data_IF_763023954571
#
_entry.id   IF_763023954571
#
_cell.length_a   1.000
_cell.length_b   1.000
_cell.length_c   1.000
_cell.angle_alpha   90.00
_cell.angle_beta   90.00
_cell.angle_gamma   90.00
#
_symmetry.space_group_name_H-M   'P 1'
#
loop_
_entity.id
_entity.type
_entity.pdbx_description
1 polymer ?
#
# COMPACT_ATOMS: atom_id res chain seq x y z
N UNK A 1 -27.10 0.24 1.21
CA UNK A 1 -27.29 1.65 0.26
C UNK A 1 -28.37 1.58 -0.64
N UNK A 2 -28.42 3.03 -0.71
CA UNK A 2 -29.76 3.61 -1.77
C UNK A 2 -28.94 3.63 -3.63
N UNK A 3 -30.06 3.14 -4.41
CA UNK A 3 -29.86 2.96 -5.58
C UNK A 3 -28.75 4.25 -6.05
N UNK A 4 -29.24 5.43 -5.90
CA UNK A 4 -28.78 6.49 -5.99
C UNK A 4 -27.09 6.99 -5.89
N UNK A 5 -26.69 6.14 -4.66
CA UNK A 5 -25.68 6.26 -3.90
C UNK A 5 -24.83 4.92 -5.15
N UNK A 6 -25.48 3.71 -5.62
CA UNK A 6 -24.65 3.02 -6.16
C UNK A 6 -24.36 3.29 -7.37
N UNK A 7 -25.72 4.05 -8.05
CA UNK A 7 -25.22 4.77 -9.10
C UNK A 7 -23.95 5.74 -9.91
N UNK A 8 -24.25 6.68 -8.27
CA UNK A 8 -22.96 7.67 -8.49
C UNK A 8 -21.48 6.78 -8.33
N UNK A 9 -21.35 5.44 -7.44
CA UNK A 9 -20.17 4.79 -7.25
C UNK A 9 -19.83 3.81 -8.65
N UNK A 10 -21.21 3.63 -9.66
CA UNK A 10 -20.53 2.92 -10.68
C UNK A 10 -20.29 3.73 -11.82
N UNK A 11 -20.30 5.35 -11.91
CA UNK A 11 -19.90 6.00 -12.55
C UNK A 11 -18.43 6.82 -11.91
N UNK A 12 -18.40 6.77 -10.55
CA UNK A 12 -17.15 6.74 -9.91
C UNK A 12 -16.10 6.12 -10.51
N UNK A 13 -16.35 4.88 -10.30
CA UNK A 13 -15.55 3.66 -11.44
C UNK A 13 -15.74 4.00 -12.60
N UNK A 14 -16.33 4.58 -13.83
CA UNK A 14 -16.07 4.27 -15.11
C UNK A 14 -17.33 3.52 -15.88
N UNK A 15 -18.09 2.95 -15.01
CA UNK A 15 -19.05 1.84 -15.29
C UNK A 15 -18.87 0.45 -14.85
N UNK A 16 -18.06 0.11 -14.35
CA UNK A 16 -17.49 -0.92 -13.81
C UNK A 16 -18.24 -1.31 -13.13
N UNK A 17 -19.17 -2.53 -12.80
CA UNK A 17 -19.98 -3.17 -11.67
C UNK A 17 -18.97 -3.61 -10.37
N UNK A 18 -18.13 -4.74 -11.08
CA UNK A 18 -17.08 -5.63 -10.34
C UNK A 18 -16.55 -4.97 -9.17
N UNK A 19 -15.79 -3.63 -9.20
CA UNK A 19 -15.04 -3.10 -8.50
C UNK A 19 -16.13 -1.68 -6.84
N UNK A 20 -17.40 -1.82 -7.88
CA UNK A 20 -18.78 -1.33 -7.23
C UNK A 20 -19.37 -2.58 -6.38
N UNK A 21 -19.34 -3.52 -6.39
CA UNK A 21 -19.73 -4.55 -5.88
C UNK A 21 -18.60 -4.87 -4.44
N UNK A 22 -17.66 -5.24 -5.26
CA UNK A 22 -16.08 -5.87 -4.08
C UNK A 22 -15.93 -4.65 -3.06
N UNK A 23 -15.57 -3.43 -3.35
CA UNK A 23 -15.23 -2.32 -2.45
C UNK A 23 -15.86 -1.55 -1.73
N UNK A 24 -17.76 -1.30 -2.07
CA UNK A 24 -18.81 -0.74 -1.40
C UNK A 24 -19.67 -2.21 -0.88
N UNK A 25 -20.31 -2.48 -2.07
CA UNK A 25 -21.61 -3.28 -2.10
C UNK A 25 -21.50 -4.12 -0.57
N UNK A 26 -20.56 -5.13 -0.92
CA UNK A 26 -20.04 -6.42 -0.03
C UNK A 26 -19.52 -6.11 0.88
N UNK A 27 -18.92 -4.66 1.34
CA UNK A 27 -18.24 -4.81 2.57
C UNK A 27 -19.52 -3.79 3.39
N UNK A 28 -20.38 -3.47 3.17
CA UNK A 28 -21.88 -3.21 3.68
C UNK A 28 -21.78 -4.64 5.55
N UNK A 29 -22.57 -4.00 6.92
CA UNK A 29 -22.55 -4.71 7.56
C UNK A 29 -23.85 -5.52 7.29
N UNK A 30 -24.84 -4.67 7.05
CA UNK A 30 -26.23 -5.59 5.90
C UNK A 30 -26.24 -5.25 5.04
N UNK A 31 -26.66 -6.53 3.59
CA UNK A 31 -27.17 -5.33 2.47
C UNK A 31 -28.55 -5.23 2.36
N UNK A 32 -28.84 -4.31 1.79
CA UNK A 32 -30.96 -3.81 1.70
C UNK A 32 -31.08 -4.10 0.40
N UNK A 33 -32.24 -4.16 -0.09
CA UNK A 33 -33.01 -4.75 -1.30
C UNK A 33 -32.21 -3.98 -2.93
N UNK A 34 -31.46 -2.76 -2.16
CA UNK A 34 -31.04 -1.86 -3.50
C UNK A 34 -29.67 -2.53 -4.25
N UNK A 35 -28.94 -3.25 -2.42
CA UNK A 35 -27.52 -3.67 -2.84
C UNK A 35 -28.01 -5.58 -3.51
N UNK A 36 -29.06 -5.83 -3.07
CA UNK A 36 -29.42 -7.03 -3.62
C UNK A 36 -29.73 -7.12 -4.93
N UNK A 37 -30.89 -5.77 -5.14
CA UNK A 37 -30.98 -5.11 -7.02
C UNK A 37 -29.65 -5.36 -7.67
N UNK A 38 -28.65 -4.76 -7.19
CA UNK A 38 -27.48 -4.19 -8.07
C UNK A 38 -26.82 -5.88 -7.92
N UNK A 39 -26.34 -6.74 -7.34
CA UNK A 39 -25.56 -7.75 -6.93
C UNK A 39 -26.19 -8.55 -8.21
N UNK A 40 -27.33 -8.73 -7.89
CA UNK A 40 -28.10 -9.60 -8.98
C UNK A 40 -28.27 -8.90 -10.45
N UNK A 41 -28.49 -7.83 -10.73
CA UNK A 41 -28.04 -7.15 -12.19
C UNK A 41 -26.94 -7.43 -12.93
N UNK A 42 -26.05 -7.91 -11.93
CA UNK A 42 -24.32 -7.44 -12.50
C UNK A 42 -23.34 -9.05 -11.68
N UNK A 43 -24.60 -9.72 -11.69
CA UNK A 43 -24.33 -11.21 -11.47
C UNK A 43 -23.17 -11.98 -12.12
N UNK A 44 -22.88 -11.83 -13.13
CA UNK A 44 -22.18 -12.38 -14.65
C UNK A 44 -20.66 -11.70 -14.51
N UNK A 45 -20.55 -9.95 -13.65
CA UNK A 45 -19.07 -9.40 -13.68
C UNK A 45 -18.85 -9.93 -11.94
N UNK A 46 -19.27 -11.05 -11.53
CA UNK A 46 -19.04 -11.20 -9.99
C UNK A 46 -17.68 -12.38 -9.49
N UNK A 47 -17.01 -12.49 -9.65
CA UNK A 47 -15.80 -13.04 -9.11
C UNK A 47 -16.12 -14.37 -7.74
N UNK A 48 -16.12 -15.15 -8.02
CA UNK A 48 -16.40 -16.60 -6.82
C UNK A 48 -15.89 -15.88 -5.97
N UNK A 49 -15.10 -15.23 -5.35
CA UNK A 49 -15.09 -14.51 -4.00
C UNK A 49 -15.97 -13.60 -3.81
N UNK A 50 -16.60 -12.99 -4.67
CA UNK A 50 -17.48 -11.91 -4.31
C UNK A 50 -19.14 -12.64 -4.13
N UNK A 51 -19.37 -13.64 -5.17
CA UNK A 51 -20.31 -14.55 -5.29
C UNK A 51 -20.72 -15.24 -3.40
N UNK A 52 -19.07 -15.52 -2.85
CA UNK A 52 -19.51 -16.42 -1.53
C UNK A 52 -19.03 -15.15 -0.32
N UNK A 53 -18.95 -13.56 -0.29
CA UNK A 53 -19.16 -12.73 0.42
C UNK A 53 -20.56 -12.39 0.01
N UNK A 54 -21.12 -12.22 -0.91
CA UNK A 54 -22.45 -12.23 -1.14
C UNK A 54 -23.38 -13.19 -0.43
N UNK A 55 -23.17 -14.62 -0.32
CA UNK A 55 -24.07 -15.30 0.07
C UNK A 55 -24.26 -15.13 1.40
N UNK A 56 -22.52 -15.19 1.75
CA UNK A 56 -22.55 -15.05 3.73
C UNK A 56 -22.93 -13.85 4.11
N UNK A 57 -23.58 -12.86 3.60
CA UNK A 57 -24.21 -11.76 4.14
C UNK A 57 -25.93 -11.59 3.98
N UNK A 58 -26.37 -13.48 3.07
CA UNK A 58 -27.93 -13.33 2.86
C UNK A 58 -28.10 -13.86 4.07
N UNK A 59 -29.95 -13.48 4.28
CA UNK A 59 -30.28 -14.54 5.05
C UNK A 59 -30.92 -15.82 4.24
N UNK A 60 -31.06 -16.93 5.26
CA UNK A 60 -31.28 -18.52 4.39
C UNK A 60 -32.76 -18.61 3.88
N UNK A 61 -32.08 -18.53 2.84
CA UNK A 61 -33.06 -18.77 1.36
C UNK A 61 -33.19 -17.68 0.17
N UNK A 62 -32.16 -16.67 0.39
CA UNK A 62 -32.00 -15.66 -0.48
C UNK A 62 -30.85 -15.82 -1.43
N UNK A 63 -30.30 -16.93 -1.07
CA UNK A 63 -29.12 -17.68 -2.02
C UNK A 63 -29.11 -17.74 -3.38
N UNK A 64 -30.68 -18.07 -4.10
CA UNK A 64 -31.18 -18.61 -5.47
C UNK A 64 -30.00 -18.22 -6.44
N UNK A 65 -30.20 -16.75 -6.57
CA UNK A 65 -28.91 -16.07 -7.92
C UNK A 65 -27.39 -16.42 -7.60
N UNK A 66 -26.98 -16.60 -6.38
CA UNK A 66 -25.77 -17.13 -6.29
C UNK A 66 -25.87 -18.49 -6.70
N UNK A 67 -26.50 -19.47 -6.19
CA UNK A 67 -26.43 -20.64 -5.94
C UNK A 67 -26.52 -21.11 -7.66
N UNK A 68 -27.52 -20.47 -8.60
CA UNK A 68 -27.51 -20.99 -9.94
C UNK A 68 -26.14 -20.10 -10.68
N UNK A 69 -25.50 -19.18 -10.11
CA UNK A 69 -24.32 -18.81 -10.57
C UNK A 69 -22.91 -19.49 -10.31
N UNK A 70 -22.88 -20.26 -9.19
CA UNK A 70 -21.98 -21.32 -8.60
C UNK A 70 -22.49 -22.20 -9.42
N UNK A 71 -23.37 -23.15 -9.74
CA UNK A 71 -23.73 -23.90 -10.93
C UNK A 71 -23.63 -23.81 -12.32
N UNK A 72 -23.39 -22.56 -12.79
CA UNK A 72 -23.12 -22.03 -13.90
C UNK A 72 -21.63 -22.32 -14.37
N UNK A 73 -20.94 -21.59 -13.20
CA UNK A 73 -19.49 -21.61 -12.85
C UNK A 73 -18.75 -23.68 -13.39
N UNK A 74 -19.77 -24.03 -12.20
CA UNK A 74 -19.24 -25.45 -12.42
C UNK A 74 -19.33 -25.83 -13.74
N UNK A 75 -20.35 -25.73 -14.41
CA UNK A 75 -20.77 -25.88 -15.93
C UNK A 75 -19.73 -26.06 -16.77
N UNK A 76 -19.72 -24.36 -17.27
CA UNK A 76 -18.64 -23.75 -18.15
C UNK A 76 -17.38 -24.10 -17.84
N UNK A 77 -16.70 -24.14 -16.58
CA UNK A 77 -15.50 -24.41 -16.16
C UNK A 77 -15.14 -24.79 -14.61
N UNK A 78 -15.44 -26.29 -14.79
CA UNK A 78 -15.27 -27.51 -13.67
C UNK A 78 -14.19 -27.57 -12.83
N UNK A 79 -13.24 -27.02 -13.42
CA UNK A 79 -11.74 -27.13 -13.10
C UNK A 79 -11.19 -26.28 -12.06
N UNK A 80 -11.85 -24.51 -12.35
CA UNK A 80 -11.84 -23.69 -11.51
C UNK A 80 -12.97 -23.48 -10.86
N UNK A 81 -14.32 -24.23 -10.75
CA UNK A 81 -14.99 -24.44 -9.82
C UNK A 81 -14.50 -25.42 -8.77
N UNK A 82 -13.88 -26.27 -9.03
CA UNK A 82 -12.98 -27.58 -8.35
C UNK A 82 -12.11 -26.89 -7.52
N UNK A 83 -11.07 -25.58 -8.13
CA UNK A 83 -9.81 -25.28 -7.13
C UNK A 83 -10.82 -24.25 -6.31
N UNK A 84 -11.44 -23.19 -6.91
CA UNK A 84 -12.24 -21.60 -5.94
C UNK A 84 -13.42 -21.91 -4.75
N UNK A 85 -14.06 -23.40 -4.92
CA UNK A 85 -15.61 -23.79 -4.26
C UNK A 85 -15.25 -24.77 -3.77
N UNK A 86 -14.67 -25.86 -4.33
CA UNK A 86 -14.81 -27.58 -3.94
C UNK A 86 -13.17 -27.28 -2.74
N UNK A 87 -12.45 -26.94 -3.15
CA UNK A 87 -10.74 -26.88 -2.50
C UNK A 87 -11.44 -25.71 -1.11
N UNK A 88 -12.18 -24.87 -1.28
CA UNK A 88 -12.02 -23.80 -0.35
C UNK A 88 -12.79 -24.81 1.52
N UNK A 89 -11.85 -24.73 2.38
CA UNK A 89 -12.32 -25.30 3.52
C UNK A 89 -13.40 -24.20 4.57
N UNK A 90 -13.45 -23.25 4.40
CA UNK A 90 -14.31 -22.25 4.81
C UNK A 90 -15.94 -21.63 4.18
N UNK A 91 -15.84 -22.42 2.88
CA UNK A 91 -17.31 -22.48 2.23
C UNK A 91 -18.35 -22.74 3.15
N UNK A 92 -19.12 -22.23 3.85
CA UNK A 92 -20.65 -22.55 4.33
C UNK A 92 -21.43 -21.80 3.63
N UNK A 93 -21.95 -22.93 2.73
CA UNK A 93 -23.46 -23.26 1.60
C UNK A 93 -24.26 -24.07 3.14
N UNK A 94 -25.37 -23.71 3.50
CA UNK A 94 -26.12 -24.56 3.89
C UNK A 94 -26.43 -25.86 3.55
N UNK A 95 -26.89 -26.73 4.07
CA UNK A 95 -27.35 -27.64 3.45
C UNK A 95 -28.23 -28.33 2.41
N UNK A 96 -29.30 -27.17 2.67
CA UNK A 96 -30.45 -26.78 1.53
C UNK A 96 -29.73 -26.20 0.12
N UNK A 97 -28.76 -25.71 0.58
CA UNK A 97 -28.06 -24.78 -0.73
C UNK A 97 -27.12 -25.91 -1.42
N UNK A 98 -26.34 -26.82 -0.73
CA UNK A 98 -25.91 -27.70 -1.43
C UNK A 98 -26.24 -28.79 -2.05
N UNK A 99 -27.97 -29.14 -1.65
CA UNK A 99 -28.77 -29.95 -2.41
C UNK A 99 -29.37 -29.29 -3.60
N UNK A 100 -29.83 -27.83 -3.67
CA UNK A 100 -29.86 -26.90 -4.61
C UNK A 100 -28.47 -26.90 -6.02
N UNK A 101 -27.61 -26.65 -5.34
CA UNK A 101 -26.62 -26.94 -6.25
C UNK A 101 -26.09 -28.41 -7.11
N UNK A 102 -26.74 -29.48 -6.28
CA UNK A 102 -26.36 -30.37 -6.89
C UNK A 102 -27.27 -30.92 -7.62
N UNK A 103 -28.27 -30.37 -7.48
CA UNK A 103 -29.82 -30.55 -8.19
C UNK A 103 -29.40 -29.94 -9.59
N UNK A 104 -28.94 -28.96 -9.44
CA UNK A 104 -28.62 -27.78 -10.85
C UNK A 104 -27.50 -27.94 -11.74
N UNK A 105 -26.59 -29.03 -10.89
CA UNK A 105 -25.26 -29.39 -12.00
C UNK A 105 -25.44 -30.89 -11.86
N UNK A 106 -26.42 -31.77 -11.65
CA UNK A 106 -26.54 -33.07 -12.09
C UNK A 106 -27.15 -33.27 -13.58
N UNK A 107 -25.90 -34.11 -13.69
CA UNK A 107 -25.93 -35.06 -15.48
C UNK A 107 -25.21 -33.57 -16.44
N UNK A 108 -25.11 -32.73 -15.42
CA UNK A 108 -23.66 -31.71 -16.28
C UNK A 108 -22.47 -31.12 -16.15
N UNK A 109 -22.16 -32.01 -15.12
CA UNK A 109 -20.99 -32.00 -14.19
C UNK A 109 -20.00 -33.06 -14.70
N UNK A 110 -18.48 -32.96 -15.06
CA UNK A 110 -17.68 -34.42 -14.61
C UNK A 110 -18.48 -35.30 -13.36
N UNK A 111 -18.43 -35.98 -13.32
CA UNK A 111 -18.29 -37.34 -12.02
C UNK A 111 -18.09 -36.95 -10.90
N UNK A 112 -16.63 -36.69 -11.28
CA UNK A 112 -15.96 -36.69 -9.93
C UNK A 112 -15.98 -35.08 -9.12
N UNK A 113 -16.61 -33.95 -10.14
CA UNK A 113 -17.03 -32.99 -9.22
C UNK A 113 -18.39 -32.66 -9.08
N UNK A 114 -19.59 -33.80 -9.59
CA UNK A 114 -20.39 -34.23 -8.91
C UNK A 114 -20.68 -34.98 -7.30
N UNK A 115 -19.76 -35.65 -7.59
CA UNK A 115 -19.55 -36.73 -6.39
C UNK A 115 -19.22 -35.79 -4.94
N UNK A 116 -18.14 -34.92 -5.37
CA UNK A 116 -17.37 -34.30 -4.01
C UNK A 116 -18.67 -33.24 -3.69
N UNK A 117 -19.62 -32.37 -5.06
CA UNK A 117 -20.61 -31.57 -4.40
C UNK A 117 -21.47 -32.47 -3.80
N UNK A 118 -22.04 -33.56 -3.76
CA UNK A 118 -22.68 -34.80 -2.82
C UNK A 118 -22.50 -34.42 -1.63
N UNK A 119 -20.89 -34.69 -1.59
CA UNK A 119 -20.55 -35.39 -0.35
C UNK A 119 -20.18 -34.08 0.45
N UNK A 120 -20.71 -33.10 0.17
CA UNK A 120 -20.54 -31.67 0.80
C UNK A 120 -22.06 -31.65 1.95
N UNK A 121 -22.95 -32.07 0.94
CA UNK A 121 -24.53 -32.29 1.86
C UNK A 121 -24.39 -32.57 2.74
N UNK A 122 -23.77 -33.87 3.15
CA UNK A 122 -23.45 -34.48 4.11
C UNK A 122 -22.04 -34.42 4.93
N UNK A 123 -22.14 -33.49 6.06
CA UNK A 123 -20.49 -33.66 6.87
C UNK A 123 -20.98 -33.40 8.37
N UNK A 124 -20.42 -34.53 8.82
CA UNK A 124 -19.32 -33.98 10.62
C UNK A 124 -18.08 -33.80 9.68
N UNK A 125 -17.78 -33.12 10.95
CA UNK A 125 -16.58 -32.27 10.45
C UNK A 125 -15.01 -33.40 10.62
N UNK A 126 -14.02 -33.44 9.13
CA UNK A 126 -13.16 -33.68 9.15
C UNK A 126 -11.81 -33.33 10.03
N UNK A 127 -11.62 -33.63 10.41
CA UNK A 127 -9.97 -33.49 11.30
C UNK A 127 -8.77 -33.59 10.69
N UNK A 128 -8.14 -32.95 10.46
CA UNK A 128 -6.56 -33.23 9.60
C UNK A 128 -5.59 -33.27 10.77
N UNK A 129 -4.78 -34.28 10.46
CA UNK A 129 -3.78 -34.61 11.50
C UNK A 129 -2.60 -34.17 10.58
N UNK A 130 -1.70 -32.81 11.32
CA UNK A 130 -0.95 -31.46 11.58
C UNK A 130 -0.07 -32.54 10.54
N UNK A 131 0.46 -31.64 9.55
CA UNK A 131 2.16 -32.48 8.75
C UNK A 131 2.48 -31.33 8.16
N UNK A 132 2.80 -30.34 8.48
CA UNK A 132 3.42 -29.02 7.43
C UNK A 132 5.08 -29.46 7.77
N UNK A 133 5.87 -29.61 6.80
CA UNK A 133 7.74 -29.99 6.55
C UNK A 133 7.37 -29.05 5.69
N UNK A 134 8.39 -27.90 6.93
CA UNK A 134 9.26 -27.21 5.82
C UNK A 134 10.60 -26.06 6.67
N UNK A 135 11.50 -27.00 7.31
CA UNK A 135 12.30 -26.60 7.94
C UNK A 135 13.44 -25.64 6.95
N UNK A 136 13.96 -24.32 7.59
CA UNK A 136 14.34 -23.15 6.45
C UNK A 136 15.83 -24.02 6.55
N UNK A 137 16.39 -24.31 5.52
CA UNK A 137 18.33 -24.43 5.30
C UNK A 137 18.58 -22.97 4.89
N UNK A 138 19.75 -23.33 6.14
CA UNK A 138 20.55 -21.92 6.36
C UNK A 138 21.74 -21.91 5.64
N UNK A 139 21.57 -21.80 4.20
CA UNK A 139 22.59 -21.57 2.91
C UNK A 139 24.06 -20.56 3.80
N UNK A 140 24.85 -20.67 4.44
CA UNK A 140 26.61 -20.70 4.59
C UNK A 140 27.01 -20.06 2.94
N UNK A 141 26.98 -18.90 2.47
CA UNK A 141 27.92 -18.89 1.60
C UNK A 141 29.38 -18.27 2.24
N UNK A 142 29.96 -17.90 1.82
CA UNK A 142 31.85 -17.29 2.11
C UNK A 142 31.78 -16.00 2.03
N UNK A 143 32.51 -14.98 2.77
CA UNK A 143 32.74 -13.80 2.72
C UNK A 143 33.52 -13.19 1.41
N UNK A 144 33.08 -12.26 0.51
CA UNK A 144 34.21 -11.54 -0.19
C UNK A 144 34.93 -11.49 0.74
N UNK A 145 36.58 -12.08 0.04
CA UNK A 145 37.81 -11.61 0.39
C UNK A 145 38.04 -10.09 -0.67
N UNK A 146 38.39 -9.47 0.49
CA UNK A 146 39.10 -8.09 0.05
C UNK A 146 40.20 -8.15 -1.10
N UNK A 147 40.25 -8.00 -2.25
CA UNK A 147 42.07 -7.99 -2.90
C UNK A 147 42.55 -7.49 -2.87
N UNK A 148 43.91 -7.97 -1.94
CA UNK A 148 44.73 -6.89 -1.49
C UNK A 148 45.97 -6.46 -2.33
N UNK A 149 45.32 -6.23 -3.69
CA UNK A 149 46.39 -5.83 -4.73
C UNK A 149 46.20 -4.63 -5.65
N UNK A 150 45.82 -3.71 -4.73
CA UNK A 150 45.92 -2.11 -5.76
C UNK A 150 46.94 -0.96 -5.32
N UNK A 151 47.57 -1.20 -4.98
CA UNK A 151 48.58 -0.38 -3.83
C UNK A 151 50.22 -0.32 -4.00
N UNK A 152 50.87 -1.00 -5.52
CA UNK A 152 51.88 -1.00 -6.27
C UNK A 152 51.50 0.23 -6.85
N UNK A 153 51.91 1.01 -7.64
CA UNK A 153 51.89 1.94 -8.97
C UNK A 153 51.69 3.37 -8.43
N UNK A 154 51.98 4.53 -7.82
CA UNK A 154 52.19 5.75 -8.18
C UNK A 154 53.29 6.17 -7.32
N UNK A 155 54.67 5.88 -8.35
CA UNK A 155 56.19 7.07 -8.43
C UNK A 155 55.92 7.86 -9.20
N UNK A 156 54.66 8.20 -10.06
CA UNK A 156 55.01 9.05 -11.53
C UNK A 156 53.69 10.07 -11.44
N UNK A 157 53.53 11.06 -11.32
CA UNK A 157 52.54 12.26 -11.00
C UNK A 157 51.50 11.75 -9.95
N UNK A 158 51.67 12.63 -8.84
CA UNK A 158 50.62 12.66 -7.94
C UNK A 158 49.27 13.44 -8.93
N UNK A 159 47.84 12.23 -9.00
CA UNK A 159 46.72 13.48 -9.67
C UNK A 159 46.53 14.59 -8.47
N UNK A 160 46.08 15.66 -9.09
CA UNK A 160 45.70 16.98 -8.35
C UNK A 160 44.37 16.26 -7.49
N UNK A 161 44.14 16.25 -5.86
CA UNK A 161 43.34 16.20 -5.10
C UNK A 161 41.90 16.49 -5.38
N UNK A 162 41.82 17.10 -6.67
CA UNK A 162 40.76 17.89 -7.58
C UNK A 162 40.00 16.90 -8.28
N UNK A 163 41.02 15.33 -8.32
CA UNK A 163 40.90 14.62 -9.70
C UNK A 163 40.33 12.88 -8.49
N UNK A 164 40.86 12.96 -7.70
CA UNK A 164 40.76 11.66 -6.81
C UNK A 164 39.16 11.93 -6.31
N UNK A 165 38.55 10.91 -6.23
CA UNK A 165 37.78 10.07 -4.92
C UNK A 165 37.77 10.79 -3.97
N UNK A 166 37.07 11.18 -3.25
CA UNK A 166 36.50 11.65 -2.12
C UNK A 166 36.84 10.32 -1.18
N UNK A 167 36.35 9.28 -1.24
CA UNK A 167 37.06 7.70 -0.78
C UNK A 167 38.02 7.65 -1.07
N UNK A 168 38.98 7.90 -1.96
CA UNK A 168 40.52 7.87 -2.29
C UNK A 168 41.06 8.46 -1.14
N UNK A 169 40.77 9.80 -1.22
CA UNK A 169 41.34 10.70 -0.30
C UNK A 169 41.25 10.45 1.30
N UNK A 170 40.25 10.23 1.45
CA UNK A 170 39.60 9.35 3.06
C UNK A 170 40.53 8.36 3.56
N UNK A 171 40.72 7.45 2.85
CA UNK A 171 41.69 6.09 2.48
C UNK A 171 42.98 6.42 2.94
N UNK A 172 43.07 7.43 2.00
CA UNK A 172 44.68 7.76 1.96
C UNK A 172 45.30 8.40 3.40
N UNK A 173 44.29 9.69 3.87
CA UNK A 173 44.04 9.87 4.95
C UNK A 173 44.06 9.25 6.20
N UNK A 174 43.75 8.00 6.01
CA UNK A 174 43.61 6.91 7.03
C UNK A 174 44.66 6.26 6.97
N UNK A 175 45.81 5.98 6.00
CA UNK A 175 46.53 5.02 5.83
C UNK A 175 47.45 6.07 6.18
N UNK A 176 47.81 7.74 6.95
CA UNK A 176 48.51 8.31 6.87
C UNK A 176 49.62 8.66 5.51
N UNK A 177 49.02 8.51 4.45
CA UNK A 177 49.94 8.65 3.22
C UNK A 177 49.59 10.62 2.79
N UNK A 178 48.06 10.90 2.77
CA UNK A 178 47.88 12.14 2.79
C UNK A 178 47.82 12.88 3.92
N UNK A 179 48.72 13.98 4.40
CA UNK A 179 48.24 14.98 5.45
C UNK A 179 47.01 16.45 4.55
N UNK A 180 46.06 16.44 5.19
CA UNK A 180 44.97 17.49 5.00
C UNK A 180 44.64 17.26 5.96
N UNK A 181 44.15 18.81 6.78
CA UNK A 181 43.55 19.23 7.86
C UNK A 181 41.76 19.45 7.40
N UNK A 182 41.26 19.08 8.79
CA UNK A 182 39.53 18.58 8.81
C UNK A 182 38.87 19.91 7.83
N UNK A 183 39.43 21.22 8.04
CA UNK A 183 38.60 22.23 7.45
C UNK A 183 38.74 22.57 6.05
N UNK A 184 40.12 22.11 4.96
CA UNK A 184 40.52 21.94 3.71
C UNK A 184 39.97 20.39 3.12
N UNK A 185 39.16 19.68 4.11
CA UNK A 185 38.59 18.52 3.65
C UNK A 185 37.05 18.61 3.40
N UNK A 186 36.65 19.29 4.34
CA UNK A 186 35.22 19.60 4.64
C UNK A 186 35.03 20.32 3.57
N UNK A 187 35.95 21.50 2.74
CA UNK A 187 35.70 22.49 2.28
C UNK A 187 35.79 22.11 0.58
N UNK A 188 36.46 20.32 0.33
CA UNK A 188 37.01 19.89 -0.72
C UNK A 188 35.87 18.88 -0.93
N UNK A 189 35.11 18.35 0.24
CA UNK A 189 34.11 17.47 0.08
C UNK A 189 32.69 18.34 -0.24
N UNK A 190 32.87 19.95 0.61
CA UNK A 190 31.36 20.15 -0.10
C UNK A 190 31.48 20.86 -1.52
N UNK A 191 32.60 20.87 -1.54
CA UNK A 191 32.77 21.39 -3.43
C UNK A 191 32.45 20.36 -4.26
N UNK A 192 32.79 19.03 -3.81
CA UNK A 192 32.25 17.56 -4.33
C UNK A 192 30.87 17.16 -4.83
N UNK A 193 30.17 17.87 -3.33
CA UNK A 193 28.90 17.70 -3.08
C UNK A 193 27.82 18.39 -3.87
N UNK A 194 28.56 19.62 -4.44
CA UNK A 194 27.48 20.36 -5.55
C UNK A 194 27.70 20.30 -6.56
N UNK A 195 28.75 19.70 -6.95
CA UNK A 195 29.26 19.72 -9.04
C UNK A 195 30.09 18.49 -8.71
N UNK A 196 29.83 17.33 -8.26
CA UNK A 196 30.41 16.06 -8.72
C UNK A 196 29.15 14.75 -8.52
N UNK A 197 29.43 14.28 -10.07
CA UNK A 197 28.55 12.97 -10.05
C UNK A 197 29.02 11.52 -9.33
N UNK A 198 30.04 11.53 -8.29
CA UNK A 198 30.65 10.90 -7.69
C UNK A 198 29.59 9.67 -6.88
N UNK A 199 29.69 8.88 -6.98
CA UNK A 199 28.71 8.15 -5.92
C UNK A 199 29.44 7.71 -4.69
N UNK A 200 28.79 8.21 -3.44
CA UNK A 200 29.55 7.80 -1.91
C UNK A 200 28.29 6.61 -1.09
N UNK A 201 28.14 6.16 -1.91
CA UNK A 201 26.96 5.47 -1.46
C UNK A 201 27.82 3.84 -0.30
N UNK A 202 28.93 3.42 -0.89
CA UNK A 202 29.69 2.31 -0.30
C UNK A 202 30.78 2.73 0.46
N UNK A 203 30.71 3.72 0.37
CA UNK A 203 32.16 4.54 1.59
C UNK A 203 31.46 5.56 2.69
N UNK A 204 30.12 5.94 2.42
CA UNK A 204 29.71 6.66 3.43
C UNK A 204 29.89 6.08 4.70
N UNK A 205 29.72 5.16 5.32
CA UNK A 205 29.93 4.72 6.94
C UNK A 205 31.27 4.70 7.26
N UNK A 206 32.04 4.87 6.69
CA UNK A 206 34.04 5.22 6.98
C UNK A 206 33.76 6.96 6.60
N UNK A 207 33.02 7.62 6.20
CA UNK A 207 33.17 9.70 6.51
C UNK A 207 32.97 9.80 7.59
N UNK A 208 33.89 10.92 7.92
CA UNK A 208 34.22 11.57 8.99
C UNK A 208 33.30 12.53 9.28
N UNK A 209 32.95 12.49 10.73
CA UNK A 209 32.16 13.63 11.15
C UNK A 209 31.85 15.12 10.49
N UNK A 210 33.48 15.44 10.24
CA UNK A 210 33.58 16.81 9.70
C UNK A 210 33.16 16.97 8.44
N UNK A 211 32.80 15.97 8.04
CA UNK A 211 32.13 16.10 5.98
C UNK A 211 30.53 16.14 6.55
N UNK A 212 29.82 16.38 7.56
CA UNK A 212 28.38 15.94 8.18
C UNK A 212 27.57 17.40 7.13
N UNK A 213 28.13 18.53 6.80
CA UNK A 213 27.38 19.51 5.85
C UNK A 213 27.78 19.22 4.74
N UNK A 214 28.91 18.86 4.31
CA UNK A 214 28.67 18.11 2.81
C UNK A 214 27.67 17.12 2.28
N UNK A 215 28.29 15.55 3.00
CA UNK A 215 27.00 15.03 3.19
C UNK A 215 25.27 15.47 2.97
N UNK A 216 24.91 15.99 3.98
CA UNK A 216 24.00 16.71 3.80
C UNK A 216 23.53 17.67 2.37
N UNK A 217 24.31 18.11 1.61
CA UNK A 217 24.73 19.34 0.66
C UNK A 217 24.17 18.15 -0.27
N UNK A 218 25.44 17.00 -0.36
CA UNK A 218 25.06 15.94 -1.73
C UNK A 218 23.51 14.95 -1.68
N UNK A 219 22.91 14.35 -0.18
CA UNK A 219 22.02 14.24 0.35
C UNK A 219 20.63 15.36 -0.82
N UNK A 220 20.79 16.13 -0.83
CA UNK A 220 19.80 17.08 -0.91
C UNK A 220 20.03 17.22 -2.74
N UNK A 221 21.04 16.69 -3.33
CA UNK A 221 21.48 16.89 -4.74
C UNK A 221 21.61 15.26 -5.49
N UNK A 222 22.10 14.95 -4.86
CA UNK A 222 22.30 13.40 -5.72
C UNK A 222 21.16 13.16 -6.50
N UNK A 223 21.07 12.27 -7.77
CA UNK A 223 20.16 11.91 -9.03
C UNK A 223 19.96 10.80 -7.88
N UNK A 224 20.39 9.78 -7.55
CA UNK A 224 20.99 8.48 -7.25
C UNK A 224 19.86 8.01 -5.56
N UNK A 225 18.96 7.63 -5.77
CA UNK A 225 17.92 6.82 -4.85
C UNK A 225 18.71 6.43 -3.42
N UNK A 226 19.36 5.48 -4.25
CA UNK A 226 20.50 3.81 -3.04
C UNK A 226 21.08 4.97 -2.72
N UNK A 227 22.19 5.84 -3.24
CA UNK A 227 22.92 6.82 -2.16
C UNK A 227 22.43 8.03 -1.03
N UNK A 228 20.97 8.16 -1.78
CA UNK A 228 20.57 9.35 -0.94
C UNK A 228 19.63 8.49 0.32
N UNK A 229 19.12 7.38 0.41
CA UNK A 229 18.87 6.49 1.19
C UNK A 229 20.48 5.83 2.37
N UNK A 230 21.32 5.99 1.85
CA UNK A 230 22.71 5.37 2.94
C UNK A 230 23.06 7.01 3.34
N UNK A 231 22.91 7.84 2.90
CA UNK A 231 23.80 9.62 3.54
C UNK A 231 22.29 9.76 4.05
N UNK A 232 20.88 9.20 4.49
CA UNK A 232 20.30 9.75 5.34
C UNK A 232 20.12 8.98 6.38
N UNK A 233 20.41 7.25 6.28
CA UNK A 233 20.86 6.58 7.53
C UNK A 233 22.04 7.41 7.88
N UNK A 234 22.90 7.72 7.69
CA UNK A 234 24.35 8.03 7.99
C UNK A 234 24.42 9.47 9.07
N UNK A 235 23.45 10.56 8.39
CA UNK A 235 22.73 11.85 8.88
C UNK A 235 21.82 11.58 9.93
N UNK A 236 21.74 10.39 9.83
CA UNK A 236 19.99 10.37 11.21
C UNK A 236 21.36 9.97 12.64
N UNK A 237 21.98 8.62 12.19
CA UNK A 237 22.87 7.95 13.32
C UNK A 237 24.01 9.54 13.54
N UNK A 238 24.10 10.54 13.56
CA UNK A 238 25.09 11.78 13.22
C UNK A 238 24.23 12.78 13.91
N UNK A 239 22.81 12.73 14.36
CA UNK A 239 22.26 13.32 14.49
C UNK A 239 21.69 14.44 14.35
N UNK A 240 21.57 14.57 12.96
CA UNK A 240 20.44 15.46 12.38
C UNK A 240 19.03 15.20 12.42
N UNK A 241 18.51 16.89 12.64
CA UNK A 241 16.97 16.27 12.65
C UNK A 241 16.54 15.86 11.85
N UNK A 242 15.15 14.44 12.10
CA UNK A 242 14.13 14.25 11.64
C UNK A 242 13.80 14.64 10.57
N UNK A 243 12.95 15.94 11.10
CA UNK A 243 11.97 16.84 10.39
C UNK A 243 13.26 17.16 8.71
N UNK A 244 14.48 17.76 9.15
CA UNK A 244 15.11 17.71 7.65
C UNK A 244 15.57 17.30 6.81
N UNK A 245 15.54 15.60 7.52
CA UNK A 245 15.94 14.45 6.37
C UNK A 245 14.53 13.87 5.46
N UNK A 246 13.75 13.96 6.88
CA UNK A 246 12.14 14.29 5.75
C UNK A 246 12.08 14.48 4.29
N UNK A 247 12.38 16.09 4.94
CA UNK A 247 12.27 17.24 3.73
C UNK A 247 13.01 17.29 2.72
N UNK A 248 13.96 16.32 2.78
CA UNK A 248 15.66 15.94 1.52
C UNK A 248 14.58 14.79 1.39
N UNK A 249 14.56 13.58 1.70
CA UNK A 249 13.65 12.36 1.26
C UNK A 249 12.41 12.84 0.42
N UNK A 250 11.20 13.56 0.74
CA UNK A 250 9.80 13.48 0.10
C UNK A 250 10.81 14.98 -1.01
N UNK A 251 10.99 15.77 -0.76
CA UNK A 251 11.89 16.91 -2.05
C UNK A 251 12.28 16.05 -2.68
N UNK A 252 13.13 15.00 -3.23
CA UNK A 252 13.17 14.05 -3.74
C UNK A 252 12.24 13.21 -4.70
N UNK A 253 11.27 12.45 -3.51
CA UNK A 253 9.89 12.12 -4.46
C UNK A 253 9.24 13.01 -5.16
N UNK A 254 9.19 13.82 -4.98
CA UNK A 254 8.20 15.03 -5.57
C UNK A 254 9.05 15.94 -6.79
N UNK A 255 10.12 15.76 -6.59
CA UNK A 255 10.72 15.95 -8.02
C UNK A 255 11.24 14.79 -8.99
N UNK A 256 10.68 13.54 -8.55
CA UNK A 256 10.51 12.42 -9.61
C UNK A 256 11.77 11.63 -9.56
N UNK A 257 12.36 12.05 -8.34
CA UNK A 257 13.67 11.06 -8.20
C UNK A 257 13.20 9.32 -7.47
N UNK A 258 13.70 8.38 -7.71
CA UNK A 258 13.81 6.95 -6.72
C UNK A 258 13.32 6.51 -6.15
N UNK A 259 12.06 6.75 -6.02
CA UNK A 259 11.05 6.41 -4.49
C UNK A 259 11.31 5.31 -4.05
N UNK A 260 11.31 4.02 -4.60
CA UNK A 260 11.61 2.96 -4.34
C UNK A 260 12.82 2.63 -3.37
N UNK A 261 13.66 3.75 -3.89
CA UNK A 261 15.38 3.66 -2.98
C UNK A 261 15.49 3.94 -1.88
N UNK A 262 14.71 4.98 -1.60
CA UNK A 262 14.57 5.79 0.24
C UNK A 262 13.34 5.31 0.97
N UNK A 263 12.21 3.99 0.16
CA UNK A 263 10.76 3.72 1.14
C UNK A 263 11.36 3.18 2.47
N UNK A 264 12.55 1.80 2.21
CA UNK A 264 13.02 1.64 3.28
C UNK A 264 13.32 2.25 4.59
N UNK A 265 13.89 3.63 4.39
CA UNK A 265 14.43 4.32 5.40
C UNK A 265 12.67 5.50 6.11
N UNK A 266 12.09 5.72 4.71
CA UNK A 266 11.05 6.57 5.22
C UNK A 266 9.89 5.60 5.85
N UNK A 267 9.84 4.21 5.88
CA UNK A 267 8.91 2.92 6.45
C UNK A 267 9.95 3.27 8.26
N UNK A 268 11.44 3.33 8.42
CA UNK A 268 11.16 3.12 9.46
C UNK A 268 11.34 4.29 10.16
N UNK A 269 11.11 5.67 9.62
CA UNK A 269 10.67 6.70 10.13
C UNK A 269 9.17 6.37 10.87
N UNK A 270 8.32 5.88 10.06
CA UNK A 270 7.23 6.27 10.59
C UNK A 270 6.64 4.81 11.43
N UNK A 271 7.36 3.93 11.96
CA UNK A 271 7.70 2.69 13.27
C UNK A 271 6.17 2.65 14.03
N UNK A 272 6.30 3.97 14.49
CA UNK A 272 4.91 4.43 15.50
C UNK A 272 3.87 5.43 15.43
N UNK A 273 2.83 5.27 16.13
CA UNK A 273 1.53 6.09 15.75
C UNK A 273 2.08 7.45 15.72
N UNK A 274 2.98 8.23 16.63
CA UNK A 274 3.08 9.77 16.99
C UNK A 274 3.88 9.74 15.67
N UNK A 275 4.54 9.03 15.13
CA UNK A 275 5.76 9.62 13.94
C UNK A 275 4.61 9.37 12.51
N UNK A 276 3.12 8.71 12.42
CA UNK A 276 2.08 8.88 11.69
C UNK A 276 1.37 10.22 11.90
N UNK A 277 0.82 10.51 12.72
CA UNK A 277 0.12 11.58 13.70
C UNK A 277 1.06 12.65 13.23
N UNK A 278 2.45 12.66 12.97
CA UNK A 278 3.00 13.98 12.37
C UNK A 278 3.31 14.27 11.09
N UNK A 279 3.89 12.76 10.83
CA UNK A 279 4.92 13.11 9.17
C UNK A 279 4.13 12.43 8.08
N UNK A 280 2.73 11.19 8.91
CA UNK A 280 2.61 10.68 7.65
C UNK A 280 1.76 11.38 6.58
N UNK A 281 0.72 12.60 6.75
CA UNK A 281 -0.21 13.42 6.16
C UNK A 281 0.95 13.77 5.00
N UNK A 282 1.99 14.47 5.19
CA UNK A 282 2.84 14.78 3.92
C UNK A 282 3.82 13.74 3.27
N UNK A 283 3.97 12.72 4.26
CA UNK A 283 4.70 11.34 3.31
C UNK A 283 3.39 10.97 2.01
N UNK A 284 2.33 10.85 2.92
CA UNK A 284 1.15 10.15 1.64
C UNK A 284 1.06 11.49 0.71
N UNK A 285 0.53 12.23 0.98
CA UNK A 285 0.64 13.90 0.11
C UNK A 285 1.68 13.65 -1.11
N UNK A 286 3.06 13.41 -0.69
CA UNK A 286 4.16 13.67 -1.78
C UNK A 286 4.04 12.88 -2.53
N UNK A 287 3.81 11.37 -2.15
CA UNK A 287 3.57 10.01 -3.02
C UNK A 287 2.17 10.02 -3.94
N UNK A 288 1.36 10.35 -3.26
CA UNK A 288 0.40 10.47 -3.83
C UNK A 288 0.20 11.35 -5.07
N UNK A 289 0.62 12.50 -4.77
CA UNK A 289 0.58 13.78 -5.92
C UNK A 289 1.61 13.12 -7.47
N UNK A 290 2.52 12.31 -7.22
CA UNK A 290 2.98 11.60 -7.98
C UNK A 290 2.51 10.74 -8.73
N UNK A 291 1.37 9.83 -7.93
CA UNK A 291 0.17 8.75 -8.47
C UNK A 291 1.44 7.61 -8.24
N UNK A 292 2.02 7.48 -7.55
CA UNK A 292 3.16 6.33 -6.44
C UNK A 292 2.26 5.71 -5.79
N UNK A 293 1.03 4.91 -6.56
CA UNK A 293 0.51 3.94 -5.48
C UNK A 293 0.94 2.78 -5.14
N UNK A 294 2.02 2.25 -6.18
CA UNK A 294 2.13 0.84 -5.95
C UNK A 294 3.50 1.40 -4.34
N UNK A 295 4.27 2.15 -4.28
CA UNK A 295 4.93 2.62 -3.33
C UNK A 295 4.23 3.60 -1.94
N UNK A 296 2.56 3.70 -2.25
CA UNK A 296 2.40 3.82 -1.20
C UNK A 296 1.98 2.84 -0.46
N UNK A 297 1.15 1.58 -0.94
CA UNK A 297 1.61 0.00 -0.52
C UNK A 297 2.54 -0.16 -0.09
N UNK A 298 3.59 -0.26 -0.79
CA UNK A 298 4.64 -1.10 -0.16
C UNK A 298 5.34 -0.23 1.62
N UNK A 299 5.28 1.03 1.15
CA UNK A 299 5.40 2.21 2.37
C UNK A 299 4.75 1.19 3.78
N UNK A 300 3.35 1.36 3.55
CA UNK A 300 2.37 0.82 4.38
C UNK A 300 2.77 -0.53 5.12
N UNK A 301 2.87 -1.07 4.22
CA UNK A 301 3.36 -2.76 4.40
C UNK A 301 4.42 -2.98 5.26
N UNK A 302 5.73 -2.18 4.83
CA UNK A 302 6.91 -2.38 5.64
C UNK A 302 6.64 -1.71 6.83
N UNK A 303 6.49 -0.32 7.25
CA UNK A 303 6.22 0.49 8.40
C UNK A 303 5.48 -0.71 9.28
N UNK A 304 4.21 -1.54 8.64
CA UNK A 304 3.30 -1.89 9.56
C UNK A 304 4.34 -3.51 9.91
N UNK A 305 4.81 -4.21 9.32
CA UNK A 305 6.26 -5.11 9.55
C UNK A 305 7.40 -4.75 10.30
N UNK A 306 7.69 -3.44 10.15
CA UNK A 306 8.44 -2.89 11.37
C UNK A 306 8.20 -2.56 12.76
N UNK A 307 6.19 -2.19 12.93
CA UNK A 307 6.12 -1.67 14.25
C UNK A 307 5.89 -3.23 14.56
N UNK A 308 5.71 -4.20 13.83
CA UNK A 308 5.54 -5.93 14.60
C UNK A 308 6.69 -6.42 14.98
N UNK A 309 7.42 -5.91 14.83
CA UNK A 309 9.50 -6.31 14.91
C UNK A 309 9.59 -6.67 16.59
N UNK A 310 9.66 -7.74 16.73
CA UNK A 310 9.74 -7.98 18.46
C UNK A 310 8.80 -8.78 19.46
N UNK A 311 7.41 -9.28 18.28
CA UNK A 311 6.80 -9.64 19.10
C UNK A 311 5.34 -9.30 19.91
N UNK A 312 5.67 -7.68 19.83
CA UNK A 312 5.02 -6.74 20.56
C UNK A 312 3.67 -6.84 19.49
N UNK A 313 2.35 -6.90 20.11
CA UNK A 313 1.21 -6.54 19.20
C UNK A 313 1.08 -5.47 18.68
N UNK A 314 0.70 -4.98 17.26
CA UNK A 314 0.87 -3.95 16.62
C UNK A 314 -0.47 -2.89 17.01
N UNK A 315 -0.25 -1.90 18.15
CA UNK A 315 -1.39 -1.35 18.39
C UNK A 315 -2.31 -1.07 17.93
N UNK A 316 -3.79 -0.95 18.08
CA UNK A 316 -4.67 -0.80 17.16
C UNK A 316 -4.48 0.75 16.29
N UNK A 317 -4.42 2.02 17.47
CA UNK A 317 -3.74 3.57 17.24
C UNK A 317 -3.04 3.56 16.25
N UNK A 318 -2.30 2.20 16.24
CA UNK A 318 -1.17 2.68 14.43
C UNK A 318 -1.66 3.00 13.56
N UNK A 319 -2.91 1.46 13.09
CA UNK A 319 -3.76 1.63 11.93
C UNK A 319 -4.46 2.57 12.30
N UNK A 320 -5.01 3.31 13.21
CA UNK A 320 -5.95 3.99 12.71
C UNK A 320 -4.94 5.75 12.51
N UNK A 321 -3.84 5.82 12.58
CA UNK A 321 -3.04 6.80 12.87
C UNK A 321 -2.83 6.96 10.99
N UNK A 322 -2.11 5.55 10.51
CA UNK A 322 -1.80 5.97 9.22
C UNK A 322 -3.36 6.06 7.93
N UNK A 323 -4.92 5.17 8.91
CA UNK A 323 -5.98 5.56 8.18
C UNK A 323 -6.58 6.98 7.99
N UNK A 324 -6.35 7.50 9.41
CA UNK A 324 -6.45 9.18 9.52
C UNK A 324 -5.10 10.36 8.38
N UNK A 325 -4.28 9.90 8.57
CA UNK A 325 -3.28 10.44 6.94
C UNK A 325 -3.88 10.52 5.82
N UNK A 326 -3.83 8.77 5.44
CA UNK A 326 -4.65 8.49 3.93
C UNK A 326 -5.92 9.23 4.28
N UNK A 327 -7.02 9.29 4.89
CA UNK A 327 -8.34 9.87 4.94
C UNK A 327 -7.85 11.72 4.38
N UNK A 328 -7.17 12.17 4.98
CA UNK A 328 -6.79 13.58 5.23
C UNK A 328 -6.02 14.11 3.44
N UNK A 329 -5.50 13.23 3.28
CA UNK A 329 -4.42 12.72 1.43
C UNK A 329 -6.21 13.12 0.83
N UNK A 330 -6.81 12.12 0.13
CA UNK A 330 -8.04 12.22 -0.40
C UNK A 330 -9.09 13.06 0.22
N UNK A 331 -9.31 13.87 1.47
CA UNK A 331 -9.85 14.97 1.69
C UNK A 331 -9.44 15.86 0.84
N UNK A 332 -8.50 16.36 1.21
CA UNK A 332 -7.63 17.23 0.53
C UNK A 332 -7.37 17.32 -1.67
N UNK A 333 -7.08 15.89 -1.55
CA UNK A 333 -7.64 15.84 -3.06
C UNK A 333 -8.86 16.01 -3.67
N UNK A 334 -10.10 15.94 -2.90
CA UNK A 334 -11.26 15.60 -2.96
C UNK A 334 -11.86 17.85 -3.36
N UNK A 335 -11.11 18.12 -1.96
CA UNK A 335 -11.49 19.69 -2.11
C UNK A 335 -10.82 20.41 -3.57
N UNK A 336 -9.35 20.32 -3.36
CA UNK A 336 -8.84 20.47 -4.69
C UNK A 336 -9.08 20.43 -6.37
N UNK A 337 -9.98 19.49 -6.52
CA UNK A 337 -10.68 18.62 -7.51
C UNK A 337 -11.90 19.55 -7.55
N UNK A 338 -12.56 19.64 -6.26
CA UNK A 338 -14.10 20.59 -6.34
C UNK A 338 -13.57 22.04 -6.40
N UNK A 339 -12.23 22.48 -6.56
CA UNK A 339 -11.96 24.17 -6.21
C UNK A 339 -11.65 24.14 -7.91
N UNK A 340 -11.53 23.37 -8.52
CA UNK A 340 -10.78 23.42 -10.09
C UNK A 340 -12.18 22.92 -10.78
N UNK A 341 -13.18 22.82 -10.29
CA UNK A 341 -14.28 21.74 -11.08
C UNK A 341 -13.74 20.48 -11.63
N UNK A 342 -13.48 19.75 -11.27
CA UNK A 342 -13.00 18.64 -11.59
C UNK A 342 -13.63 17.64 -11.03
N UNK A 343 -14.89 17.15 -11.42
CA UNK A 343 -15.95 16.06 -10.88
C UNK A 343 -15.64 14.93 -10.97
N UNK A 344 -14.74 14.09 -11.90
CA UNK A 344 -14.64 12.93 -12.10
C UNK A 344 -13.01 12.72 -10.66
N UNK A 345 -12.44 14.09 -10.90
CA UNK A 345 -11.40 13.76 -9.23
C UNK A 345 -12.17 13.56 -8.24
N UNK A 346 -13.04 14.72 -7.73
CA UNK A 346 -13.62 14.71 -6.79
C UNK A 346 -14.40 13.27 -5.98
N UNK A 347 -15.31 12.93 -7.14
CA UNK A 347 -15.93 11.33 -6.83
C UNK A 347 -14.88 10.32 -7.10
N UNK A 348 -14.02 9.82 -7.80
CA UNK A 348 -12.34 9.26 -7.39
C UNK A 348 -11.92 9.59 -5.96
N UNK A 349 -11.69 10.67 -5.63
CA UNK A 349 -11.23 10.91 -3.93
C UNK A 349 -12.19 10.51 -3.26
N UNK A 350 -13.74 10.88 -3.18
CA UNK A 350 -14.80 10.31 -2.42
C UNK A 350 -15.25 9.19 -2.21
N UNK A 351 -14.99 8.33 -3.58
CA UNK A 351 -15.21 6.84 -3.57
C UNK A 351 -14.18 5.91 -2.89
N UNK A 352 -12.86 6.32 -2.79
CA UNK A 352 -11.66 5.57 -2.24
C UNK A 352 -11.80 6.33 -0.74
N UNK A 353 -12.15 7.47 -0.46
CA UNK A 353 -12.49 7.48 1.22
C UNK A 353 -13.54 7.02 1.87
N UNK A 354 -14.77 6.85 0.88
CA UNK A 354 -15.77 5.84 1.30
C UNK A 354 -15.15 3.94 1.27
N UNK A 355 -14.15 3.54 0.36
CA UNK A 355 -13.60 2.31 0.62
C UNK A 355 -12.67 2.03 2.32
N UNK A 356 -11.95 3.60 2.83
CA UNK A 356 -11.24 3.26 3.55
C UNK A 356 -12.43 3.19 5.13
N UNK A 357 -13.38 3.61 4.95
CA UNK A 357 -14.47 3.83 5.88
C UNK A 357 -13.70 4.53 6.89
N UNK A 358 -13.98 6.07 7.00
CA UNK A 358 -13.13 6.99 7.27
C UNK A 358 -13.50 7.31 8.93
N UNK A 359 -12.26 7.42 9.22
CA UNK A 359 -12.44 7.65 10.68
C UNK A 359 -12.89 8.92 10.93
N UNK A 360 -13.75 8.74 12.36
CA UNK A 360 -14.84 9.58 12.52
C UNK A 360 -13.95 11.61 12.95
N UNK A 361 -12.56 11.20 13.54
CA UNK A 361 -11.61 12.44 13.56
C UNK A 361 -11.77 13.10 12.20
N UNK A 362 -12.00 12.82 10.74
CA UNK A 362 -12.02 13.78 9.65
C UNK A 362 -13.64 13.77 9.41
N UNK A 363 -14.47 13.51 10.25
CA UNK A 363 -16.28 14.22 9.98
C UNK A 363 -15.94 15.08 9.76
N UNK A 364 -15.45 16.91 10.38
CA UNK A 364 -15.57 17.82 10.49
C UNK A 364 -15.32 18.24 8.58
N UNK A 365 -13.96 17.40 8.07
CA UNK A 365 -13.51 18.14 7.27
C UNK A 365 -14.81 17.22 5.62
N UNK A 366 -15.30 16.09 5.90
CA UNK A 366 -16.17 15.78 5.11
C UNK A 366 -17.33 16.74 5.19
N UNK A 367 -18.19 17.27 6.03
CA UNK A 367 -19.24 17.83 6.65
C UNK A 367 -18.78 19.53 6.29
N UNK A 368 -17.34 19.73 5.70
CA UNK A 368 -16.92 20.64 4.90
C UNK A 368 -17.13 21.13 3.60
N UNK A 369 -16.85 20.15 3.08
CA UNK A 369 -16.93 19.90 1.37
C UNK A 369 -18.19 20.21 0.88
N UNK A 370 -19.68 19.56 1.62
CA UNK A 370 -20.44 20.42 1.82
C UNK A 370 -20.59 21.68 0.82
N UNK A 371 -20.28 22.60 1.42
CA UNK A 371 -20.05 23.78 1.56
C UNK A 371 -19.48 24.19 0.08
N UNK A 372 -18.97 23.17 -0.75
CA UNK A 372 -18.41 24.03 -1.90
C UNK A 372 -18.91 24.17 -3.43
N UNK A 373 -19.44 24.82 -3.64
CA UNK A 373 -20.02 25.36 -4.44
C UNK A 373 -19.80 24.75 -5.64
N UNK A 374 -20.52 24.41 -6.86
CA UNK A 374 -20.26 23.36 -8.19
C UNK A 374 -20.17 22.02 -7.71
N UNK A 375 -20.62 21.03 -6.97
CA UNK A 375 -20.43 19.90 -7.03
C UNK A 375 -21.90 19.60 -7.88
N UNK A 376 -21.46 18.09 -8.52
CA UNK A 376 -22.50 17.25 -9.22
C UNK A 376 -23.37 16.64 -8.39
N UNK A 377 -24.29 16.38 -8.95
CA UNK A 377 -24.76 15.57 -7.70
C UNK A 377 -24.78 14.29 -7.11
N UNK A 378 -23.90 13.50 -8.37
CA UNK A 378 -22.66 12.41 -8.47
C UNK A 378 -21.74 12.53 -6.97
N UNK A 379 -20.97 14.02 -7.38
CA UNK A 379 -20.21 14.08 -6.20
C UNK A 379 -21.57 14.45 -4.41
N UNK A 380 -22.06 15.19 -4.71
CA UNK A 380 -23.07 15.18 -3.33
C UNK A 380 -23.55 13.80 -3.17
N UNK A 381 -23.66 13.25 -3.44
CA UNK A 381 -24.36 11.59 -2.77
C UNK A 381 -23.33 11.06 -2.34
N UNK A 382 -21.91 11.34 -3.07
CA UNK A 382 -20.78 10.45 -2.41
C UNK A 382 -20.59 11.19 -1.12
N UNK A 383 -20.16 12.42 -0.99
CA UNK A 383 -20.35 13.52 0.35
C UNK A 383 -21.42 12.87 1.25
N UNK A 384 -22.22 12.39 0.74
CA UNK A 384 -23.53 11.95 1.95
C UNK A 384 -23.07 10.96 2.20
N UNK A 385 -22.90 9.95 1.20
CA UNK A 385 -22.33 8.60 1.70
C UNK A 385 -20.61 8.52 2.71
N UNK A 386 -20.14 8.94 2.47
CA UNK A 386 -19.13 9.80 3.50
C UNK A 386 -19.57 10.07 4.33
N UNK A 387 -20.70 11.15 4.66
CA UNK A 387 -21.38 12.42 5.82
C UNK A 387 -21.45 10.67 6.95
N UNK A 388 -22.44 9.76 6.35
CA UNK A 388 -22.86 8.63 7.14
C UNK A 388 -22.13 7.49 7.68
N UNK A 389 -20.77 7.22 6.72
CA UNK A 389 -19.93 6.41 7.14
C UNK A 389 -19.20 7.06 8.47
N UNK A 390 -18.96 8.90 8.70
CA UNK A 390 -18.16 9.04 9.16
C UNK A 390 -18.77 9.20 10.98
N UNK A 391 -20.40 9.09 10.84
CA UNK A 391 -21.29 9.10 12.10
C UNK A 391 -21.84 7.47 12.09
N UNK A 392 -22.09 6.94 11.54
CA UNK A 392 -22.50 5.62 11.86
C UNK A 392 -22.25 4.50 11.35
N UNK A 393 -20.69 4.58 10.70
CA UNK A 393 -19.63 3.26 11.16
C UNK A 393 -19.60 3.20 12.08
N UNK A 394 -20.00 2.24 12.91
CA UNK A 394 -19.38 1.73 13.92
C UNK A 394 -17.84 1.30 13.80
N UNK A 395 -17.00 2.37 13.67
CA UNK A 395 -15.96 2.49 13.63
C UNK A 395 -14.82 0.95 14.22
N UNK A 396 -15.17 -0.02 13.78
CA UNK A 396 -14.75 -0.98 14.07
C UNK A 396 -13.67 -1.35 13.17
N UNK A 397 -12.45 -1.20 13.99
CA UNK A 397 -11.28 -1.49 13.67
C UNK A 397 -10.53 -0.61 12.35
N UNK A 398 -9.78 0.21 12.50
CA UNK A 398 -9.16 0.40 11.54
C UNK A 398 -8.09 -0.79 10.84
N UNK A 399 -8.33 -0.69 9.73
CA UNK A 399 -8.15 -2.25 8.44
C UNK A 399 -7.47 -1.55 7.55
N UNK A 400 -6.19 -2.86 7.27
CA UNK A 400 -5.44 -2.84 6.02
C UNK A 400 -6.05 -3.09 5.06
N UNK A 401 -6.71 -4.10 5.06
CA UNK A 401 -8.16 -4.30 3.77
C UNK A 401 -8.72 -2.94 3.63
N UNK A 402 -9.37 -2.26 4.21
CA UNK A 402 -10.35 -1.02 3.88
C UNK A 402 -9.02 0.05 3.58
N UNK A 403 -7.52 0.28 3.77
CA UNK A 403 -6.20 0.89 3.56
C UNK A 403 -6.06 0.49 2.00
N UNK A 404 -6.04 -0.73 1.33
CA UNK A 404 -5.49 -1.12 -0.07
C UNK A 404 -6.94 -0.85 -0.87
N UNK A 405 -8.21 -1.39 -0.08
CA UNK A 405 -8.94 -1.27 -0.97
C UNK A 405 -9.28 0.19 -1.49
N UNK A 406 -9.01 1.36 -0.60
CA UNK A 406 -8.85 2.85 -0.85
C UNK A 406 -8.12 3.26 -1.62
N UNK A 407 -6.66 2.58 -1.61
CA UNK A 407 -5.42 2.91 -2.45
C UNK A 407 -5.75 2.38 -4.34
N UNK A 408 -6.72 0.86 -4.12
CA UNK A 408 -6.77 0.08 -5.45
C UNK A 408 -7.92 1.25 -6.13
N UNK A 409 -9.04 1.62 -5.64
CA UNK A 409 -10.38 2.66 -5.69
C UNK A 409 -9.96 3.83 -6.20
N UNK A 410 -8.56 4.63 -5.74
CA UNK A 410 -8.18 5.82 -6.27
C UNK A 410 -6.90 5.45 -7.29
N UNK A 411 -6.54 4.33 -7.14
CA UNK A 411 -5.51 4.22 -8.39
C UNK A 411 -6.08 3.73 -10.12
N UNK A 412 -7.45 3.10 -9.90
CA UNK A 412 -8.52 2.21 -10.64
C UNK A 412 -8.85 3.77 -11.56
N UNK A 413 -9.32 4.97 -10.63
CA UNK A 413 -9.95 5.84 -10.95
C UNK A 413 -8.47 6.72 -12.11
N UNK A 414 -7.59 6.92 -11.07
CA UNK A 414 -6.89 8.29 -12.06
C UNK A 414 -5.78 7.64 -13.00
N UNK A 415 -5.80 6.27 -13.41
CA UNK A 415 -5.66 5.26 -14.84
C UNK A 415 -7.10 4.91 -16.11
#
# INVERSE_FOLDING_TARGET
MRKAEIDALVRAHRGRARPVAFFHVLRQPALEPDDHAFLSEHIEELGTSDLLRWRARCESGFSGPVIQQLARLAIRDPAHFQHEVLSVPRLTLDEEEWIELADLVRGKVPAAIYERVVARCWREPVQWESGFVLSPGAYRGPAPLLDGDELDGLDAERPALRDMPIAKILAARRAGVLSIDDGALAALAMERARGSDEDWSVDIPHFPAVLRDAILEKARRTPRGSERANMLGWLEAHGVARAALLDIALGSVRAGGDAYAVLPWLARQLTTRAAWDRHGLETLSALMSRRAFSEIGELVTLAWSDAGQGGKEISRGFLEAIQVAFAQVLLGMAREALAAGHQAGAAAALSALACLDPPSRVSRAVHELRRIPGASQDVAELIAVNERLVKHSDARDASLEGFVAALHAIADASC
#
